data_IF_340822175462
#
_entry.id   IF_340822175462
#
_cell.length_a   1.000
_cell.length_b   1.000
_cell.length_c   1.000
_cell.angle_alpha   90.00
_cell.angle_beta   90.00
_cell.angle_gamma   90.00
#
_symmetry.space_group_name_H-M   'P 1'
#
loop_
_entity.id
_entity.type
_entity.pdbx_description
1 polymer ?
#
# COMPACT_ATOMS: atom_id res chain seq x y z
N UNK A 1 20.35 -14.87 -3.11
CA UNK A 1 18.91 -14.32 -4.03
C UNK A 1 17.77 -14.08 -3.86
N UNK A 2 18.00 -11.99 -3.63
CA UNK A 2 16.92 -11.63 -3.70
C UNK A 2 16.13 -11.17 -4.39
N UNK A 3 16.36 -11.93 -5.89
CA UNK A 3 15.21 -11.57 -6.70
C UNK A 3 14.37 -12.78 -6.95
N UNK A 4 14.64 -13.96 -6.19
CA UNK A 4 13.84 -15.38 -6.11
C UNK A 4 12.57 -15.01 -4.73
N UNK A 5 12.62 -14.22 -4.33
CA UNK A 5 11.99 -13.66 -2.88
C UNK A 5 11.03 -12.82 -3.54
N UNK A 6 11.25 -11.94 -4.16
CA UNK A 6 10.53 -10.49 -4.74
C UNK A 6 9.43 -11.45 -5.86
N UNK A 7 10.12 -12.83 -6.49
CA UNK A 7 9.04 -13.38 -7.28
C UNK A 7 8.29 -14.41 -6.75
N UNK A 8 8.83 -15.00 -5.78
CA UNK A 8 7.87 -15.88 -4.73
C UNK A 8 6.70 -14.73 -4.12
N UNK A 9 6.89 -13.92 -3.81
CA UNK A 9 5.88 -12.99 -3.08
C UNK A 9 4.68 -12.45 -4.30
N UNK A 10 5.12 -12.11 -5.46
CA UNK A 10 3.92 -12.30 -6.86
C UNK A 10 3.36 -13.42 -7.12
N UNK A 11 3.87 -14.33 -6.79
CA UNK A 11 2.90 -15.68 -7.06
C UNK A 11 2.07 -15.70 -6.27
N UNK A 12 2.22 -15.35 -5.02
CA UNK A 12 1.65 -15.65 -4.34
C UNK A 12 0.08 -14.74 -4.01
N UNK A 13 0.50 -12.96 -4.44
CA UNK A 13 -0.26 -12.13 -5.04
C UNK A 13 -1.25 -12.75 -5.80
N UNK A 14 -0.87 -13.57 -6.79
CA UNK A 14 -1.12 -14.14 -8.25
C UNK A 14 -2.44 -14.96 -7.74
N UNK A 15 -2.12 -15.52 -7.39
CA UNK A 15 -2.95 -16.70 -6.48
C UNK A 15 -4.07 -16.27 -5.64
N UNK A 16 -4.08 -15.53 -5.08
CA UNK A 16 -5.28 -14.57 -4.31
C UNK A 16 -6.46 -13.76 -4.83
N UNK A 17 -5.20 -13.32 -6.05
CA UNK A 17 -6.43 -12.40 -7.49
C UNK A 17 -7.57 -12.34 -7.53
N UNK A 18 -7.54 -13.94 -8.20
CA UNK A 18 -9.23 -14.12 -7.89
C UNK A 18 -10.07 -14.24 -6.92
N UNK A 19 -9.38 -14.27 -5.62
CA UNK A 19 -10.90 -14.32 -5.08
C UNK A 19 -11.58 -13.22 -4.78
N UNK A 20 -10.09 -12.11 -4.75
CA UNK A 20 -10.64 -10.79 -4.61
C UNK A 20 -11.54 -10.06 -5.75
N UNK A 21 -10.96 -10.62 -7.55
CA UNK A 21 -11.71 -10.16 -8.07
C UNK A 21 -13.20 -10.76 -8.35
N UNK A 22 -13.10 -11.89 -8.22
CA UNK A 22 -14.59 -12.55 -8.39
C UNK A 22 -15.36 -12.56 -6.98
N UNK A 23 -14.83 -11.84 -5.91
CA UNK A 23 -15.76 -11.32 -4.80
C UNK A 23 -15.88 -9.70 -5.23
N UNK A 24 -15.36 -9.03 -5.74
CA UNK A 24 -15.82 -7.73 -6.33
C UNK A 24 -16.89 -7.78 -7.25
N UNK A 25 -16.50 -8.31 -8.54
CA UNK A 25 -17.51 -9.36 -9.34
C UNK A 25 -18.98 -9.64 -8.60
N UNK A 26 -19.25 -10.50 -7.80
CA UNK A 26 -20.22 -10.66 -7.36
C UNK A 26 -20.88 -10.47 -6.97
N UNK A 27 -20.08 -9.66 -5.57
CA UNK A 27 -20.77 -9.16 -4.22
C UNK A 27 -19.88 -7.88 -4.36
N UNK A 28 -20.23 -7.46 -4.41
CA UNK A 28 -19.61 -5.65 -4.50
C UNK A 28 -19.48 -5.08 -3.00
N UNK A 29 -20.43 -4.85 -2.30
CA UNK A 29 -20.07 -4.92 -0.57
C UNK A 29 -19.13 -5.82 -0.22
N UNK A 30 -19.30 -7.00 -0.38
CA UNK A 30 -18.24 -8.06 0.54
C UNK A 30 -16.88 -7.29 -0.14
N UNK A 31 -16.56 -7.30 -1.40
CA UNK A 31 -15.32 -7.00 -1.74
C UNK A 31 -14.74 -6.28 -1.33
N UNK A 32 -15.68 -4.95 -1.47
CA UNK A 32 -14.93 -3.42 -0.63
C UNK A 32 -15.03 -3.74 0.61
N UNK A 33 -15.70 -4.33 1.72
CA UNK A 33 -15.36 -4.74 3.03
C UNK A 33 -13.84 -5.95 2.99
N UNK A 34 -13.66 -6.70 2.63
CA UNK A 34 -12.45 -7.90 2.40
C UNK A 34 -11.41 -7.18 2.10
N UNK A 35 -11.70 -6.26 0.91
CA UNK A 35 -10.33 -4.99 0.58
C UNK A 35 -9.99 -4.11 1.61
N UNK A 36 -11.12 -3.45 2.07
CA UNK A 36 -10.53 -2.55 3.35
C UNK A 36 -10.05 -3.09 4.48
N UNK A 37 -10.55 -4.38 4.90
CA UNK A 37 -10.37 -4.55 6.32
C UNK A 37 -8.57 -5.51 6.20
N UNK A 38 -8.45 -6.09 4.56
CA UNK A 38 -6.92 -6.27 4.58
C UNK A 38 -6.07 -5.12 4.83
N UNK A 39 -6.18 -3.89 3.64
CA UNK A 39 -5.64 -2.78 3.44
C UNK A 39 -5.02 -2.46 5.02
N UNK A 40 -6.59 -2.10 5.85
CA UNK A 40 -6.08 -1.82 7.61
C UNK A 40 -5.41 -3.31 8.42
N UNK A 41 -5.74 -4.66 8.41
CA UNK A 41 -5.06 -5.47 8.68
C UNK A 41 -2.94 -5.09 8.40
N UNK A 42 -2.90 -5.10 7.10
CA UNK A 42 -1.86 -4.77 6.53
C UNK A 42 -1.24 -3.16 7.39
N UNK A 43 -1.59 -2.22 7.45
CA UNK A 43 -1.50 -1.06 7.73
C UNK A 43 -0.87 -1.26 8.95
N UNK A 44 -2.13 -2.26 9.87
CA UNK A 44 -1.50 -2.50 11.62
C UNK A 44 -0.60 -3.08 11.75
N UNK A 45 -0.62 -4.01 11.13
CA UNK A 45 0.47 -5.33 10.92
C UNK A 45 2.11 -4.18 11.03
N UNK A 46 2.29 -3.52 9.82
CA UNK A 46 3.35 -2.61 9.95
C UNK A 46 3.52 -1.70 10.82
N UNK A 47 2.52 -1.06 11.68
CA UNK A 47 2.42 -0.12 12.77
C UNK A 47 2.99 -1.03 13.61
N UNK A 48 2.88 -2.08 14.07
CA UNK A 48 2.76 -3.18 15.61
C UNK A 48 4.61 -3.45 15.58
N UNK A 49 4.95 -3.54 14.27
CA UNK A 49 6.27 -4.33 13.96
C UNK A 49 6.99 -3.10 14.39
N UNK A 50 6.88 -1.79 13.90
CA UNK A 50 7.67 -0.64 13.87
C UNK A 50 7.69 -0.15 15.29
N UNK A 51 6.60 -0.22 16.21
CA UNK A 51 6.61 -0.17 17.25
C UNK A 51 7.40 -1.10 18.58
N UNK A 52 7.05 -2.46 18.09
CA UNK A 52 7.52 -3.47 18.99
C UNK A 52 9.51 -3.41 18.81
N UNK A 53 9.84 -3.10 17.37
CA UNK A 53 11.25 -3.24 17.35
C UNK A 53 11.97 -2.00 17.58
N UNK A 54 11.06 -0.97 17.92
CA UNK A 54 11.52 0.68 17.87
C UNK A 54 12.41 0.98 16.75
N UNK A 55 11.94 0.18 15.44
CA UNK A 55 12.57 0.50 14.41
C UNK A 55 12.48 1.93 13.86
N UNK A 56 13.29 2.71 14.30
CA UNK A 56 13.68 4.23 13.83
C UNK A 56 13.51 4.55 12.56
N UNK A 57 12.90 5.41 12.00
CA UNK A 57 12.16 5.52 10.50
C UNK A 57 13.38 5.18 9.84
N UNK A 58 13.63 3.98 9.05
CA UNK A 58 14.86 4.04 8.17
C UNK A 58 14.73 4.45 7.26
N UNK A 59 14.71 5.74 6.93
CA UNK A 59 14.39 6.55 5.62
C UNK A 59 16.13 6.76 5.09
N UNK A 60 16.87 6.16 4.29
CA UNK A 60 17.91 6.43 3.62
C UNK A 60 18.38 7.72 3.42
N UNK A 61 17.36 8.54 3.43
CA UNK A 61 17.28 10.33 3.53
C UNK A 61 17.57 10.69 4.93
N UNK A 62 17.86 9.91 5.90
CA UNK A 62 18.45 10.54 7.23
C UNK A 62 19.56 9.64 7.50
N UNK A 63 20.34 8.86 6.55
CA UNK A 63 21.56 8.47 6.61
C UNK A 63 22.93 9.60 7.02
N UNK A 64 23.11 10.74 6.55
CA UNK A 64 23.60 11.84 7.09
C UNK A 64 23.49 12.09 8.73
N UNK A 65 22.63 11.66 9.42
CA UNK A 65 22.77 11.77 10.53
C UNK A 65 23.23 10.24 11.20
N UNK A 66 24.22 9.33 10.36
CA UNK A 66 24.07 8.46 11.79
C UNK A 66 25.89 7.95 10.70
N UNK A 67 26.19 9.01 10.08
CA UNK A 67 27.74 8.57 9.43
C UNK A 67 28.70 8.09 10.59
N UNK A 68 28.34 8.76 11.39
CA UNK A 68 29.32 8.36 12.62
C UNK A 68 29.24 6.67 13.09
N UNK A 69 27.98 6.03 12.80
CA UNK A 69 28.07 4.94 13.59
C UNK A 69 27.20 3.92 12.08
N UNK A 70 28.08 3.88 11.18
CA UNK A 70 27.44 2.93 9.90
C UNK A 70 26.99 1.40 10.28
N UNK A 71 27.27 0.81 11.12
CA UNK A 71 27.64 -0.17 11.41
C UNK A 71 25.87 -0.71 12.32
N UNK A 72 25.75 0.06 13.03
CA UNK A 72 24.52 0.33 14.02
C UNK A 72 22.78 0.31 13.11
N UNK A 73 23.34 1.71 11.95
CA UNK A 73 22.62 1.75 10.90
C UNK A 73 22.25 0.25 10.15
N UNK A 74 23.03 -0.08 9.76
CA UNK A 74 23.02 -0.77 8.31
C UNK A 74 22.44 -2.56 8.90
N UNK A 75 22.61 -3.09 10.36
CA UNK A 75 22.02 -3.98 11.44
C UNK A 75 20.78 -3.55 11.56
N UNK A 76 20.16 -2.20 12.03
CA UNK A 76 19.13 -1.54 11.66
C UNK A 76 18.19 -1.95 10.44
N UNK A 77 18.82 -1.73 9.22
CA UNK A 77 18.65 -1.38 8.05
C UNK A 77 18.01 -3.28 7.42
N UNK A 78 19.13 -4.08 8.10
CA UNK A 78 18.56 -5.78 7.60
C UNK A 78 17.47 -6.05 8.67
N UNK A 79 17.56 -5.39 10.10
CA UNK A 79 16.44 -5.94 11.14
C UNK A 79 15.17 -5.53 10.67
N UNK A 80 15.45 -4.14 9.84
CA UNK A 80 13.84 -3.80 9.35
C UNK A 80 13.48 -4.83 7.73
N UNK A 81 14.38 -4.93 6.94
CA UNK A 81 14.45 -5.74 5.80
C UNK A 81 13.88 -7.12 6.17
N UNK A 82 14.55 -7.85 7.16
CA UNK A 82 14.03 -9.30 7.39
C UNK A 82 12.70 -8.71 8.03
N UNK A 83 12.32 -7.90 9.43
CA UNK A 83 10.78 -8.39 10.10
C UNK A 83 10.36 -7.42 9.18
N UNK A 84 10.03 -7.02 8.33
CA UNK A 84 8.89 -5.84 7.68
C UNK A 84 8.98 -6.27 6.37
N UNK A 85 10.39 -6.38 5.19
CA UNK A 85 10.35 -6.05 3.97
C UNK A 85 10.13 -7.16 3.55
N UNK A 86 10.66 -8.36 3.81
CA UNK A 86 10.91 -9.59 3.35
C UNK A 86 9.06 -10.17 3.49
N UNK A 87 8.18 -9.99 4.34
CA UNK A 87 7.00 -10.06 4.40
C UNK A 87 5.94 -9.80 3.73
N UNK A 88 5.37 -10.74 3.13
CA UNK A 88 4.28 -10.16 1.94
C UNK A 88 3.00 -9.65 2.41
N UNK A 89 2.55 -9.90 3.43
CA UNK A 89 1.52 -9.57 4.04
C UNK A 89 1.56 -7.64 4.58
N UNK A 90 2.91 -7.12 4.45
CA UNK A 90 3.01 -5.50 4.98
C UNK A 90 2.79 -4.92 3.10
N UNK A 91 2.99 -5.99 2.29
CA UNK A 91 2.79 -5.15 1.09
C UNK A 91 1.73 -5.50 0.10
N UNK A 92 0.57 -6.14 0.39
CA UNK A 92 -0.62 -6.44 -0.23
C UNK A 92 -1.55 -5.28 -0.23
N UNK A 93 -1.09 -4.22 0.39
CA UNK A 93 -1.96 -2.70 0.65
C UNK A 93 -2.00 -2.51 -1.02
N UNK A 94 -0.53 -2.48 -1.21
CA UNK A 94 -0.08 -1.60 -2.54
C UNK A 94 -0.66 -2.68 -4.10
N UNK A 95 -0.89 -3.90 -4.23
CA UNK A 95 -1.44 -5.12 -4.62
C UNK A 95 -3.21 -4.70 -4.53
N UNK A 96 -3.43 -4.29 -3.53
CA UNK A 96 -4.67 -4.34 -3.62
C UNK A 96 -5.53 -3.30 -4.10
N UNK A 97 -5.03 -2.13 -3.90
CA UNK A 97 -5.18 -0.70 -4.56
C UNK A 97 -5.29 -1.14 -6.29
N UNK A 98 -4.04 -1.58 -6.73
CA UNK A 98 -4.09 -1.97 -7.91
C UNK A 98 -5.72 -2.37 -9.11
N UNK A 99 -5.80 -3.85 -7.76
CA UNK A 99 -6.95 -4.40 -7.90
C UNK A 99 -8.20 -3.15 -7.94
N UNK A 100 -8.63 -3.02 -6.76
CA UNK A 100 -9.51 -2.04 -6.49
C UNK A 100 -9.64 -0.99 -7.75
N UNK A 101 -8.64 -0.09 -8.14
CA UNK A 101 -8.20 0.91 -9.21
C UNK A 101 -8.90 0.09 -10.64
N UNK A 102 -8.58 -1.07 -11.27
CA UNK A 102 -8.87 -1.59 -12.26
C UNK A 102 -10.32 -1.97 -12.19
N UNK A 103 -10.97 -2.88 -11.15
CA UNK A 103 -12.19 -2.56 -10.83
C UNK A 103 -13.27 -1.55 -10.80
N UNK A 104 -12.40 -0.13 -10.63
CA UNK A 104 -13.30 1.21 -10.38
C UNK A 104 -13.13 1.08 -12.26
N UNK A 105 -12.30 1.25 -13.09
CA UNK A 105 -12.22 1.63 -14.41
C UNK A 105 -12.96 -0.01 -15.29
N UNK A 106 -13.53 -1.02 -14.83
CA UNK A 106 -14.42 -1.98 -15.34
C UNK A 106 -15.68 -1.13 -15.68
N UNK A 107 -15.92 -1.35 -16.98
CA UNK A 107 -17.23 -1.05 -17.62
C UNK A 107 -17.58 0.50 -17.62
N UNK A 108 -16.61 1.33 -17.29
CA UNK A 108 -16.86 2.92 -17.63
C UNK A 108 -15.98 3.33 -18.77
N UNK A 109 -16.45 4.63 -19.55
CA UNK A 109 -15.96 4.96 -20.18
C UNK A 109 -15.12 6.11 -20.15
N UNK A 110 -13.54 5.92 -20.33
CA UNK A 110 -12.55 6.80 -20.01
C UNK A 110 -13.52 8.55 -20.38
N UNK A 111 -14.07 9.10 -20.99
CA UNK A 111 -14.76 10.22 -21.09
C UNK A 111 -15.57 10.82 -19.68
N UNK A 112 -16.56 9.51 -19.49
CA UNK A 112 -17.00 9.66 -18.27
C UNK A 112 -16.39 10.26 -17.02
N UNK A 113 -15.27 9.45 -16.83
CA UNK A 113 -14.07 9.38 -15.82
C UNK A 113 -13.44 11.12 -15.76
N UNK A 114 -12.93 11.62 -17.10
CA UNK A 114 -12.07 12.50 -17.16
C UNK A 114 -12.82 13.53 -16.29
N UNK A 115 -14.53 13.67 -16.89
CA UNK A 115 -15.50 14.42 -16.70
C UNK A 115 -15.05 14.84 -14.93
N UNK A 116 -15.70 13.25 -14.24
CA UNK A 116 -15.80 13.31 -13.00
C UNK A 116 -14.62 13.50 -12.14
N UNK A 117 -13.27 13.37 -12.82
CA UNK A 117 -11.73 14.08 -11.84
C UNK A 117 -12.01 15.37 -11.82
N UNK A 118 -11.90 15.82 -12.76
CA UNK A 118 -12.32 17.76 -13.49
C UNK A 118 -12.89 17.74 -12.13
N UNK A 119 -13.89 17.44 -11.57
CA UNK A 119 -15.57 17.83 -11.26
C UNK A 119 -14.84 17.55 -9.60
N UNK A 120 -13.97 16.33 -9.05
CA UNK A 120 -13.99 16.26 -7.89
C UNK A 120 -12.16 17.26 -7.85
N UNK A 121 -11.51 17.46 -8.20
CA UNK A 121 -10.52 18.16 -8.37
C UNK A 121 -10.80 19.91 -8.44
N UNK A 122 -11.57 20.17 -8.85
CA UNK A 122 -12.70 21.78 -8.86
C UNK A 122 -13.28 21.67 -7.02
N UNK A 123 -13.83 20.67 -7.54
CA UNK A 123 -14.65 20.79 -5.75
C UNK A 123 -14.00 20.95 -4.91
N UNK A 124 -12.19 19.62 -4.78
CA UNK A 124 -11.51 20.07 -3.51
C UNK A 124 -10.83 21.24 -3.50
N UNK A 125 -10.70 21.66 -5.19
CA UNK A 125 -10.30 22.68 -4.93
C UNK A 125 -10.95 24.18 -4.16
N UNK A 126 -12.13 23.71 -4.53
CA UNK A 126 -13.42 25.05 -3.87
C UNK A 126 -13.50 24.83 -2.55
N UNK A 127 -13.54 23.78 -2.14
CA UNK A 127 -13.42 23.43 -0.73
C UNK A 127 -12.17 23.96 0.85
N UNK A 128 -11.01 23.50 -0.47
CA UNK A 128 -9.80 24.47 0.13
C UNK A 128 -9.98 25.88 0.04
N UNK A 129 -10.63 26.26 -1.12
CA UNK A 129 -10.81 27.80 -0.78
C UNK A 129 -11.38 28.68 0.06
N UNK A 130 -12.48 27.85 0.23
CA UNK A 130 -13.62 28.09 1.07
C UNK A 130 -13.19 28.34 2.74
N UNK A 131 -12.00 27.33 2.88
CA UNK A 131 -11.26 27.26 4.42
C UNK A 131 -10.03 28.51 4.90
N UNK A 132 -9.92 29.19 3.56
CA UNK A 132 -8.92 29.83 4.03
C UNK A 132 -9.55 31.71 3.42
N UNK A 133 -10.66 31.56 3.78
CA UNK A 133 -11.50 33.05 4.36
C UNK A 133 -12.16 33.01 5.21
#
# INVERSE_FOLDING_TARGET
MVWCWSLAAEMQFYVVSPIFLLSLLRWQRFGYSLSSITFFLSGLSSFLITKQYNLMHCNFSQLHLYIDDLETFFNSVFMYADKLYFKPYTRISSYLTGVLLGYYFYGKNFKDIKNRWVSCIVVVKFKFMSLNN
#
